data_IF_124068690142
#
_entry.id   IF_124068690142
#
_cell.length_a   1.000
_cell.length_b   1.000
_cell.length_c   1.000
_cell.angle_alpha   90.00
_cell.angle_beta   90.00
_cell.angle_gamma   90.00
#
_symmetry.space_group_name_H-M   'P 1'
#
loop_
_entity.id
_entity.type
_entity.pdbx_description
1 polymer ?
2 non-polymer ?
3 non-polymer ?
4 non-polymer ?
5 water ?
#
# COMPACT_ATOMS: atom_id res chain seq x y z
N UNK A 20 -16.56 -14.07 -6.16
CA UNK A 20 -16.72 -13.12 -7.25
C UNK A 20 -16.40 -11.69 -6.80
N UNK A 21 -16.73 -11.38 -5.55
CA UNK A 21 -16.44 -10.05 -5.02
C UNK A 21 -14.93 -9.80 -5.02
N UNK A 22 -14.55 -8.57 -5.34
CA UNK A 22 -13.16 -8.19 -5.49
C UNK A 22 -12.70 -7.36 -4.30
N UNK A 23 -11.41 -7.07 -4.30
CA UNK A 23 -10.81 -6.14 -3.34
C UNK A 23 -10.40 -4.90 -4.13
N UNK A 24 -10.81 -3.74 -3.65
CA UNK A 24 -10.49 -2.47 -4.31
C UNK A 24 -9.45 -1.72 -3.50
N UNK A 25 -8.41 -1.24 -4.18
CA UNK A 25 -7.40 -0.38 -3.57
C UNK A 25 -7.45 0.97 -4.27
N UNK A 26 -7.61 2.04 -3.49
CA UNK A 26 -7.65 3.40 -4.01
C UNK A 26 -6.37 4.10 -3.60
N UNK A 27 -5.69 4.71 -4.57
CA UNK A 27 -4.49 5.46 -4.27
C UNK A 27 -3.65 5.81 -5.48
N UNK A 28 -2.34 5.62 -5.37
CA UNK A 28 -1.39 6.11 -6.36
C UNK A 28 -0.85 4.95 -7.20
N UNK A 29 -0.71 5.21 -8.50
CA UNK A 29 0.08 4.37 -9.40
C UNK A 29 1.17 5.26 -10.00
N UNK A 30 2.40 4.75 -10.02
CA UNK A 30 3.52 5.42 -10.66
C UNK A 30 4.28 4.38 -11.47
N UNK A 31 5.14 4.87 -12.36
CA UNK A 31 6.11 4.02 -13.05
C UNK A 31 7.42 4.10 -12.27
N UNK A 32 7.89 2.95 -11.79
CA UNK A 32 9.19 2.86 -11.13
C UNK A 32 10.23 2.42 -12.15
N UNK A 33 11.23 3.25 -12.39
CA UNK A 33 12.42 2.83 -13.12
C UNK A 33 13.47 2.51 -12.06
N UNK A 34 13.81 1.23 -11.95
CA UNK A 34 14.61 0.72 -10.84
C UNK A 34 15.99 0.35 -11.37
N UNK A 35 17.02 0.96 -10.78
CA UNK A 35 18.41 0.71 -11.14
C UNK A 35 19.06 -0.08 -10.01
N UNK A 36 19.45 -1.33 -10.30
CA UNK A 36 20.18 -2.14 -9.34
C UNK A 36 21.67 -1.89 -9.54
N UNK A 37 22.35 -1.44 -8.48
CA UNK A 37 23.76 -1.10 -8.55
C UNK A 37 24.53 -1.92 -7.52
N UNK A 38 25.83 -2.05 -7.75
CA UNK A 38 26.72 -2.68 -6.79
C UNK A 38 27.41 -1.67 -5.88
N UNK A 39 27.27 -0.38 -6.16
CA UNK A 39 27.73 0.67 -5.27
C UNK A 39 26.93 1.93 -5.56
N UNK A 40 26.68 2.71 -4.52
CA UNK A 40 25.89 3.92 -4.68
C UNK A 40 26.61 4.86 -5.66
N UNK A 41 25.90 5.46 -6.62
CA UNK A 41 26.59 6.23 -7.66
C UNK A 41 27.33 7.42 -7.09
N UNK A 42 28.56 7.61 -7.54
CA UNK A 42 29.34 8.77 -7.17
C UNK A 42 28.89 9.97 -8.00
N UNK A 43 28.58 11.07 -7.34
CA UNK A 43 28.15 12.27 -8.03
C UNK A 43 29.18 12.67 -9.08
N UNK A 44 28.68 13.11 -10.24
CA UNK A 44 29.46 13.61 -11.37
C UNK A 44 30.16 12.50 -12.14
N UNK A 45 29.68 11.26 -12.09
CA UNK A 45 30.30 10.14 -12.79
C UNK A 45 29.28 9.41 -13.65
N UNK A 46 29.80 8.55 -14.52
CA UNK A 46 28.99 7.61 -15.28
C UNK A 46 29.43 6.19 -14.93
N UNK A 47 28.45 5.29 -14.82
CA UNK A 47 28.75 3.90 -14.49
C UNK A 47 27.55 3.03 -14.84
N UNK A 48 27.82 1.86 -15.38
CA UNK A 48 26.76 0.91 -15.69
C UNK A 48 26.14 0.37 -14.41
N UNK A 49 24.83 0.17 -14.45
CA UNK A 49 24.14 -0.54 -13.39
C UNK A 49 24.33 -2.05 -13.58
N UNK A 50 23.99 -2.81 -12.54
CA UNK A 50 23.92 -4.26 -12.70
C UNK A 50 22.72 -4.66 -13.53
N UNK A 51 21.58 -4.00 -13.33
CA UNK A 51 20.37 -4.23 -14.10
C UNK A 51 19.45 -3.05 -13.90
N UNK A 52 18.53 -2.87 -14.86
CA UNK A 52 17.53 -1.84 -14.78
C UNK A 52 16.23 -2.40 -15.33
N UNK A 53 15.11 -1.99 -14.73
CA UNK A 53 13.81 -2.51 -15.14
C UNK A 53 12.74 -1.47 -14.92
N UNK A 54 11.69 -1.54 -15.73
CA UNK A 54 10.47 -0.79 -15.49
C UNK A 54 9.53 -1.63 -14.64
N UNK A 55 8.97 -1.03 -13.61
CA UNK A 55 8.12 -1.74 -12.66
C UNK A 55 6.96 -0.84 -12.27
N UNK A 56 5.73 -1.36 -12.36
CA UNK A 56 4.58 -0.59 -11.91
C UNK A 56 4.66 -0.41 -10.39
N UNK A 57 4.49 0.83 -9.94
CA UNK A 57 4.64 1.15 -8.54
C UNK A 57 3.49 1.98 -7.98
N UNK A 58 3.72 2.62 -6.84
CA UNK A 58 2.64 3.26 -6.11
C UNK A 58 2.07 2.31 -5.07
N UNK A 59 1.74 2.85 -3.88
CA UNK A 59 1.37 1.99 -2.75
C UNK A 59 0.14 1.15 -3.06
N UNK A 60 -0.97 1.78 -3.42
CA UNK A 60 -2.20 1.04 -3.71
C UNK A 60 -2.01 0.13 -4.91
N UNK A 61 -1.26 0.59 -5.91
CA UNK A 61 -1.01 -0.20 -7.10
C UNK A 61 -0.17 -1.43 -6.79
N UNK A 62 0.86 -1.28 -5.95
CA UNK A 62 1.67 -2.42 -5.55
C UNK A 62 0.87 -3.43 -4.73
N UNK A 63 -0.04 -2.96 -3.88
CA UNK A 63 -0.86 -3.90 -3.13
C UNK A 63 -1.80 -4.68 -4.03
N UNK A 64 -2.28 -4.07 -5.13
CA UNK A 64 -3.06 -4.83 -6.10
C UNK A 64 -2.22 -5.93 -6.73
N UNK A 65 -0.95 -5.65 -7.00
CA UNK A 65 -0.06 -6.65 -7.57
C UNK A 65 0.06 -7.86 -6.64
N UNK A 66 0.30 -7.60 -5.36
CA UNK A 66 0.48 -8.70 -4.40
C UNK A 66 -0.83 -9.44 -4.18
N UNK A 67 -1.95 -8.71 -4.07
CA UNK A 67 -3.24 -9.37 -3.94
C UNK A 67 -3.50 -10.29 -5.14
N UNK A 68 -3.18 -9.83 -6.35
CA UNK A 68 -3.36 -10.65 -7.54
C UNK A 68 -2.48 -11.89 -7.48
N UNK A 69 -1.21 -11.73 -7.11
CA UNK A 69 -0.31 -12.88 -7.01
C UNK A 69 -0.79 -13.86 -5.96
N UNK A 70 -1.37 -13.36 -4.86
CA UNK A 70 -1.91 -14.23 -3.84
C UNK A 70 -3.21 -14.91 -4.25
N UNK A 71 -3.80 -14.53 -5.38
CA UNK A 71 -4.98 -15.19 -5.90
C UNK A 71 -6.30 -14.49 -5.66
N UNK A 72 -6.30 -13.25 -5.19
CA UNK A 72 -7.53 -12.51 -4.97
C UNK A 72 -7.80 -11.61 -6.17
N UNK A 73 -9.04 -11.66 -6.67
CA UNK A 73 -9.45 -10.71 -7.71
C UNK A 73 -9.50 -9.32 -7.11
N UNK A 74 -8.85 -8.36 -7.76
CA UNK A 74 -8.76 -7.02 -7.21
C UNK A 74 -8.88 -5.98 -8.31
N UNK A 75 -9.18 -4.75 -7.87
CA UNK A 75 -9.34 -3.61 -8.76
C UNK A 75 -8.54 -2.45 -8.20
N UNK A 76 -8.11 -1.57 -9.09
CA UNK A 76 -7.34 -0.38 -8.73
C UNK A 76 -8.10 0.87 -9.13
N UNK A 77 -8.11 1.86 -8.25
CA UNK A 77 -8.67 3.17 -8.56
C UNK A 77 -7.60 4.22 -8.32
N UNK A 78 -7.19 4.89 -9.38
CA UNK A 78 -6.21 5.96 -9.31
C UNK A 78 -6.33 6.83 -10.53
N UNK A 79 -5.32 7.69 -10.72
CA UNK A 79 -5.30 8.64 -11.82
C UNK A 79 -4.23 8.25 -12.84
N UNK A 80 -4.58 8.39 -14.11
CA UNK A 80 -3.64 8.21 -15.21
C UNK A 80 -3.87 9.31 -16.22
N UNK A 81 -2.82 9.62 -16.99
CA UNK A 81 -2.87 10.57 -18.09
C UNK A 81 -2.28 9.91 -19.33
N UNK A 82 -2.78 10.27 -20.51
CA UNK A 82 -2.31 9.60 -21.73
C UNK A 82 -0.80 9.77 -21.93
N UNK A 83 -0.18 8.73 -22.46
CA UNK A 83 1.25 8.76 -22.72
C UNK A 83 1.85 7.37 -22.63
N UNK A 84 3.13 7.30 -23.02
CA UNK A 84 3.84 6.02 -22.99
C UNK A 84 3.84 5.42 -21.59
N UNK A 85 3.93 6.26 -20.57
CA UNK A 85 3.99 5.77 -19.19
C UNK A 85 2.70 5.04 -18.83
N UNK A 86 1.55 5.70 -19.06
CA UNK A 86 0.27 5.06 -18.77
C UNK A 86 0.07 3.80 -19.61
N UNK A 87 0.54 3.80 -20.86
CA UNK A 87 0.39 2.62 -21.71
C UNK A 87 1.13 1.43 -21.11
N UNK A 88 2.35 1.64 -20.62
CA UNK A 88 3.06 0.58 -19.93
C UNK A 88 2.28 0.13 -18.69
N UNK A 89 1.80 1.09 -17.90
CA UNK A 89 1.12 0.75 -16.66
C UNK A 89 -0.18 0.01 -16.91
N UNK A 90 -0.94 0.42 -17.92
CA UNK A 90 -2.21 -0.26 -18.23
C UNK A 90 -1.95 -1.70 -18.66
N UNK A 91 -0.94 -1.91 -19.52
CA UNK A 91 -0.61 -3.26 -19.96
C UNK A 91 -0.17 -4.13 -18.81
N UNK A 92 0.58 -3.56 -17.87
CA UNK A 92 1.03 -4.31 -16.69
C UNK A 92 -0.14 -4.66 -15.78
N UNK A 93 -1.02 -3.68 -15.53
CA UNK A 93 -2.28 -3.96 -14.82
C UNK A 93 -3.02 -5.11 -15.48
N UNK A 94 -3.14 -5.07 -16.81
CA UNK A 94 -3.86 -6.12 -17.53
C UNK A 94 -3.18 -7.47 -17.40
N UNK A 95 -1.84 -7.48 -17.45
CA UNK A 95 -1.10 -8.74 -17.30
C UNK A 95 -1.39 -9.38 -15.95
N UNK A 96 -1.49 -8.58 -14.89
CA UNK A 96 -1.80 -9.08 -13.56
C UNK A 96 -3.28 -9.36 -13.35
N UNK A 97 -4.14 -8.98 -14.28
CA UNK A 97 -5.57 -9.14 -14.09
C UNK A 97 -6.19 -8.16 -13.10
N UNK A 98 -5.57 -7.01 -12.89
CA UNK A 98 -6.12 -5.99 -12.00
C UNK A 98 -7.10 -5.13 -12.78
N UNK A 99 -8.31 -5.01 -12.27
CA UNK A 99 -9.33 -4.20 -12.95
C UNK A 99 -9.02 -2.72 -12.80
N UNK A 100 -9.02 -2.00 -13.92
CA UNK A 100 -8.73 -0.58 -13.92
C UNK A 100 -9.86 0.20 -14.59
N UNK A 101 -11.07 -0.37 -14.56
CA UNK A 101 -12.20 0.31 -15.19
C UNK A 101 -12.60 1.59 -14.46
N UNK A 102 -12.23 1.74 -13.19
CA UNK A 102 -12.58 2.92 -12.41
C UNK A 102 -11.42 3.89 -12.28
N UNK A 103 -10.35 3.70 -13.05
CA UNK A 103 -9.27 4.68 -13.09
C UNK A 103 -9.81 5.99 -13.63
N UNK A 104 -9.40 7.11 -13.01
CA UNK A 104 -9.77 8.43 -13.48
C UNK A 104 -8.74 8.87 -14.52
N UNK A 105 -9.17 8.96 -15.78
CA UNK A 105 -8.27 9.36 -16.86
C UNK A 105 -8.32 10.88 -16.96
N UNK A 106 -7.18 11.51 -16.69
CA UNK A 106 -7.06 12.95 -16.84
C UNK A 106 -6.87 13.30 -18.31
N UNK A 107 -7.38 14.46 -18.71
CA UNK A 107 -7.28 14.87 -20.11
C UNK A 107 -5.82 15.10 -20.49
N UNK A 108 -5.04 15.72 -19.61
CA UNK A 108 -3.64 15.99 -19.84
C UNK A 108 -2.85 15.69 -18.57
N UNK A 109 -1.54 15.87 -18.64
CA UNK A 109 -0.68 15.75 -17.49
C UNK A 109 0.40 14.71 -17.69
N UNK A 110 1.27 14.63 -16.70
CA UNK A 110 2.40 13.70 -16.69
C UNK A 110 2.13 12.63 -15.64
N UNK A 111 1.96 11.39 -16.08
CA UNK A 111 1.86 10.29 -15.13
C UNK A 111 3.17 10.17 -14.37
N UNK A 112 3.15 10.23 -13.04
CA UNK A 112 4.39 10.33 -12.27
C UNK A 112 5.30 9.12 -12.47
N UNK A 113 6.60 9.38 -12.42
CA UNK A 113 7.63 8.36 -12.60
C UNK A 113 8.66 8.53 -11.49
N UNK A 114 9.00 7.42 -10.82
CA UNK A 114 10.00 7.41 -9.77
C UNK A 114 11.27 6.77 -10.28
N UNK A 115 12.40 7.44 -10.07
CA UNK A 115 13.71 6.87 -10.37
C UNK A 115 14.30 6.32 -9.08
N UNK A 116 14.52 5.01 -9.06
CA UNK A 116 14.94 4.30 -7.85
C UNK A 116 16.32 3.71 -8.01
N UNK A 117 17.13 3.85 -6.96
CA UNK A 117 18.46 3.27 -6.90
C UNK A 117 18.45 2.22 -5.79
N UNK A 118 18.67 0.97 -6.16
CA UNK A 118 18.69 -0.15 -5.23
C UNK A 118 20.12 -0.67 -5.16
N UNK A 119 20.78 -0.46 -4.03
CA UNK A 119 22.16 -0.88 -3.84
C UNK A 119 22.17 -2.35 -3.44
N UNK A 120 22.69 -3.19 -4.32
CA UNK A 120 22.71 -4.64 -4.08
C UNK A 120 23.63 -5.02 -2.93
N UNK A 121 24.60 -4.17 -2.59
CA UNK A 121 25.61 -4.54 -1.60
C UNK A 121 25.12 -4.37 -0.17
N UNK A 122 24.33 -3.32 0.09
CA UNK A 122 23.85 -3.06 1.44
C UNK A 122 22.33 -3.05 1.57
N UNK A 123 21.60 -3.32 0.48
CA UNK A 123 20.15 -3.36 0.54
C UNK A 123 19.47 -2.02 0.62
N UNK A 124 20.19 -0.92 0.36
CA UNK A 124 19.61 0.40 0.48
C UNK A 124 18.62 0.66 -0.66
N UNK A 125 17.67 1.55 -0.39
CA UNK A 125 16.62 1.92 -1.34
C UNK A 125 16.54 3.44 -1.38
N UNK A 126 16.88 4.02 -2.52
CA UNK A 126 16.82 5.46 -2.74
C UNK A 126 15.81 5.75 -3.84
N UNK A 127 14.85 6.62 -3.55
CA UNK A 127 13.78 6.94 -4.49
C UNK A 127 13.84 8.42 -4.80
N UNK A 128 14.00 8.76 -6.08
CA UNK A 128 13.83 10.13 -6.57
C UNK A 128 12.39 10.23 -7.04
N UNK A 129 11.55 10.88 -6.25
CA UNK A 129 10.12 10.97 -6.54
C UNK A 129 9.84 12.06 -7.58
N UNK A 130 8.81 11.82 -8.39
CA UNK A 130 8.38 12.83 -9.36
C UNK A 130 8.02 14.13 -8.64
N UNK A 131 8.24 15.25 -9.34
CA UNK A 131 8.04 16.54 -8.70
C UNK A 131 6.56 16.84 -8.48
N UNK A 132 5.69 16.35 -9.35
CA UNK A 132 4.26 16.59 -9.25
C UNK A 132 3.52 15.25 -9.29
N UNK A 133 2.21 15.33 -9.07
CA UNK A 133 1.31 14.20 -9.23
C UNK A 133 0.09 14.64 -10.01
N UNK A 134 -0.57 13.67 -10.62
CA UNK A 134 -1.87 13.93 -11.21
C UNK A 134 -2.88 14.19 -10.10
N UNK A 135 -3.99 14.86 -10.41
CA UNK A 135 -5.05 15.01 -9.42
C UNK A 135 -5.50 13.64 -8.92
N UNK A 136 -5.62 13.51 -7.60
CA UNK A 136 -6.05 12.25 -7.01
C UNK A 136 -7.51 11.98 -7.33
N UNK A 137 -7.93 10.74 -7.07
CA UNK A 137 -9.33 10.37 -7.24
C UNK A 137 -10.21 11.26 -6.38
N UNK A 138 -11.30 11.75 -6.95
CA UNK A 138 -12.22 12.61 -6.22
C UNK A 138 -13.35 11.79 -5.60
N UNK A 139 -13.99 12.40 -4.59
CA UNK A 139 -15.20 11.78 -4.04
C UNK A 139 -16.29 11.67 -5.09
N UNK A 140 -16.37 12.65 -6.01
CA UNK A 140 -17.28 12.55 -7.14
C UNK A 140 -16.97 11.34 -8.00
N UNK A 141 -15.67 11.09 -8.26
CA UNK A 141 -15.27 9.88 -8.97
C UNK A 141 -15.71 8.63 -8.23
N UNK A 142 -15.45 8.59 -6.92
CA UNK A 142 -15.70 7.39 -6.13
C UNK A 142 -17.19 7.13 -5.99
N UNK A 143 -18.02 8.17 -6.04
CA UNK A 143 -19.46 7.99 -5.95
C UNK A 143 -20.01 7.11 -7.07
N UNK A 144 -19.31 7.02 -8.21
CA UNK A 144 -19.80 6.24 -9.33
C UNK A 144 -19.49 4.75 -9.20
N UNK A 145 -18.73 4.35 -8.19
CA UNK A 145 -18.31 2.97 -8.02
C UNK A 145 -19.45 2.17 -7.40
N UNK A 146 -19.75 1.01 -7.98
CA UNK A 146 -20.72 0.06 -7.44
C UNK A 146 -20.07 -0.69 -6.30
N UNK A 147 -20.44 -0.33 -5.06
CA UNK A 147 -19.78 -0.89 -3.89
C UNK A 147 -20.10 -2.37 -3.69
N UNK A 148 -21.22 -2.86 -4.21
CA UNK A 148 -21.52 -4.28 -4.08
C UNK A 148 -20.54 -5.16 -4.84
N UNK A 149 -19.71 -4.58 -5.71
CA UNK A 149 -18.67 -5.36 -6.40
C UNK A 149 -17.58 -5.85 -5.47
N UNK A 150 -17.43 -5.23 -4.29
CA UNK A 150 -16.23 -5.41 -3.48
C UNK A 150 -16.58 -5.90 -2.08
N UNK A 151 -15.78 -6.84 -1.59
CA UNK A 151 -15.87 -7.28 -0.21
C UNK A 151 -14.90 -6.55 0.70
N UNK A 152 -13.93 -5.83 0.13
CA UNK A 152 -12.93 -5.09 0.87
C UNK A 152 -12.49 -3.89 0.05
N UNK A 153 -12.37 -2.73 0.69
CA UNK A 153 -11.88 -1.52 0.05
C UNK A 153 -10.75 -0.97 0.90
N UNK A 154 -9.57 -0.84 0.30
CA UNK A 154 -8.41 -0.26 0.96
C UNK A 154 -8.10 1.09 0.35
N UNK A 155 -7.92 2.10 1.18
CA UNK A 155 -7.66 3.46 0.71
C UNK A 155 -6.28 3.88 1.20
N UNK A 156 -5.38 4.16 0.25
CA UNK A 156 -4.11 4.78 0.55
C UNK A 156 -4.33 6.26 0.84
N UNK A 157 -4.01 6.68 2.06
CA UNK A 157 -4.21 8.07 2.46
C UNK A 157 -3.44 9.06 1.63
N UNK A 158 -4.15 9.90 0.88
CA UNK A 158 -3.53 10.87 -0.02
C UNK A 158 -4.22 12.23 0.06
N UNK A 159 -5.42 12.34 -0.51
CA UNK A 159 -6.21 13.58 -0.46
C UNK A 159 -7.32 13.38 0.57
N UNK A 160 -7.00 13.72 1.83
CA UNK A 160 -7.81 13.26 2.95
C UNK A 160 -9.23 13.81 2.91
N UNK A 161 -9.40 15.08 2.54
CA UNK A 161 -10.74 15.67 2.55
C UNK A 161 -11.67 14.94 1.59
N UNK A 162 -11.17 14.57 0.42
CA UNK A 162 -11.97 13.80 -0.52
C UNK A 162 -12.15 12.35 -0.07
N UNK A 163 -11.09 11.76 0.50
CA UNK A 163 -11.17 10.36 0.91
C UNK A 163 -12.06 10.18 2.13
N UNK A 164 -12.12 11.17 3.03
CA UNK A 164 -13.06 11.10 4.14
C UNK A 164 -14.48 10.96 3.62
N UNK A 165 -14.81 11.68 2.54
CA UNK A 165 -16.13 11.55 1.92
C UNK A 165 -16.33 10.17 1.33
N UNK A 166 -15.29 9.59 0.74
CA UNK A 166 -15.40 8.22 0.23
C UNK A 166 -15.69 7.25 1.36
N UNK A 167 -14.96 7.38 2.47
CA UNK A 167 -15.14 6.48 3.59
C UNK A 167 -16.53 6.65 4.21
N UNK A 168 -17.05 7.88 4.23
CA UNK A 168 -18.40 8.08 4.74
C UNK A 168 -19.45 7.44 3.83
N UNK A 169 -19.22 7.49 2.51
CA UNK A 169 -20.12 6.82 1.59
C UNK A 169 -20.16 5.32 1.83
N UNK A 170 -18.99 4.71 2.09
CA UNK A 170 -18.97 3.28 2.39
C UNK A 170 -19.70 2.98 3.68
N UNK A 171 -19.60 3.88 4.67
CA UNK A 171 -20.33 3.67 5.92
C UNK A 171 -21.84 3.74 5.70
N UNK A 172 -22.30 4.70 4.90
CA UNK A 172 -23.72 4.79 4.62
C UNK A 172 -24.21 3.59 3.83
N UNK A 173 -23.38 3.07 2.93
CA UNK A 173 -23.69 1.84 2.22
C UNK A 173 -23.84 0.67 3.18
N UNK A 174 -22.86 0.52 4.08
CA UNK A 174 -22.86 -0.64 4.98
C UNK A 174 -23.99 -0.58 5.99
N UNK A 175 -24.47 0.62 6.32
CA UNK A 175 -25.58 0.73 7.28
C UNK A 175 -26.83 0.04 6.77
N UNK A 176 -27.02 0.00 5.45
CA UNK A 176 -28.16 -0.66 4.83
C UNK A 176 -27.91 -2.12 4.52
N UNK A 177 -26.69 -2.61 4.72
CA UNK A 177 -26.43 -4.00 4.36
C UNK A 177 -26.48 -4.88 5.60
N UNK A 178 -26.96 -6.11 5.45
CA UNK A 178 -26.82 -7.10 6.52
C UNK A 178 -25.36 -7.44 6.77
N UNK A 179 -25.14 -8.21 7.82
CA UNK A 179 -23.78 -8.58 8.24
C UNK A 179 -22.96 -9.22 7.12
N UNK A 180 -23.43 -10.25 6.40
CA UNK A 180 -22.56 -10.91 5.41
C UNK A 180 -22.27 -10.07 4.18
N UNK A 181 -22.94 -8.93 4.00
CA UNK A 181 -22.77 -8.11 2.80
C UNK A 181 -22.17 -6.74 3.10
N UNK A 182 -21.63 -6.54 4.29
CA UNK A 182 -20.95 -5.28 4.59
C UNK A 182 -19.57 -5.29 3.96
N UNK A 183 -19.15 -4.13 3.46
CA UNK A 183 -17.85 -3.97 2.84
C UNK A 183 -16.84 -3.65 3.92
N UNK A 184 -15.78 -4.47 4.01
CA UNK A 184 -14.71 -4.21 4.96
C UNK A 184 -13.79 -3.13 4.41
N UNK A 185 -13.26 -2.30 5.30
CA UNK A 185 -12.50 -1.12 4.93
C UNK A 185 -11.18 -1.09 5.68
N UNK A 186 -10.10 -0.75 4.99
CA UNK A 186 -8.81 -0.47 5.61
C UNK A 186 -8.25 0.81 5.01
N UNK A 187 -7.42 1.50 5.80
CA UNK A 187 -6.77 2.74 5.36
C UNK A 187 -5.29 2.65 5.69
N UNK A 188 -4.47 3.32 4.86
CA UNK A 188 -3.05 3.47 5.14
C UNK A 188 -2.76 4.94 5.41
N UNK A 189 -2.04 5.19 6.50
CA UNK A 189 -1.57 6.53 6.85
C UNK A 189 -0.05 6.45 6.89
N UNK A 190 0.58 6.72 5.75
CA UNK A 190 2.02 6.54 5.59
C UNK A 190 2.81 7.83 5.74
N UNK A 191 2.32 8.93 5.18
CA UNK A 191 3.07 10.18 5.21
C UNK A 191 2.70 10.99 6.46
N UNK A 192 3.68 11.64 7.09
CA UNK A 192 3.41 12.43 8.30
C UNK A 192 2.84 13.81 7.99
N UNK A 193 1.72 13.84 7.29
CA UNK A 193 1.00 15.07 6.99
C UNK A 193 -0.24 15.15 7.87
N UNK A 194 -0.37 16.27 8.59
CA UNK A 194 -1.44 16.42 9.57
C UNK A 194 -2.81 16.19 8.95
N UNK A 195 -2.99 16.56 7.68
CA UNK A 195 -4.31 16.43 7.06
C UNK A 195 -4.72 14.97 6.94
N UNK A 196 -3.74 14.08 6.77
CA UNK A 196 -4.03 12.65 6.64
C UNK A 196 -4.54 12.05 7.94
N UNK A 197 -4.31 12.70 9.08
CA UNK A 197 -4.70 12.09 10.35
C UNK A 197 -6.20 12.12 10.59
N UNK A 198 -6.98 12.79 9.72
CA UNK A 198 -8.43 12.65 9.78
C UNK A 198 -8.87 11.23 9.44
N UNK A 199 -8.02 10.45 8.78
CA UNK A 199 -8.37 9.10 8.36
C UNK A 199 -8.27 8.07 9.47
N UNK A 200 -7.64 8.41 10.59
CA UNK A 200 -7.52 7.48 11.70
C UNK A 200 -8.86 6.92 12.14
N UNK A 201 -9.91 7.74 12.08
CA UNK A 201 -11.21 7.37 12.62
C UNK A 201 -12.09 6.63 11.61
N UNK A 202 -11.51 6.10 10.54
CA UNK A 202 -12.26 5.38 9.53
C UNK A 202 -11.62 4.02 9.28
N UNK A 203 -12.46 3.04 8.94
CA UNK A 203 -11.99 1.72 8.60
C UNK A 203 -11.90 0.79 9.81
N UNK A 204 -11.94 -0.51 9.52
CA UNK A 204 -11.77 -1.52 10.57
C UNK A 204 -10.32 -1.85 10.82
N UNK A 205 -9.43 -1.54 9.87
CA UNK A 205 -8.00 -1.77 10.02
C UNK A 205 -7.29 -0.50 9.55
N UNK A 206 -6.41 0.04 10.38
CA UNK A 206 -5.67 1.24 10.06
C UNK A 206 -4.20 0.87 10.09
N UNK A 207 -3.54 0.98 8.94
CA UNK A 207 -2.10 0.82 8.83
C UNK A 207 -1.44 2.17 9.04
N UNK A 208 -0.63 2.29 10.09
CA UNK A 208 0.09 3.52 10.40
C UNK A 208 1.58 3.25 10.22
N UNK A 209 2.27 4.16 9.54
CA UNK A 209 3.68 3.93 9.24
C UNK A 209 4.56 4.30 10.42
N UNK A 210 5.80 3.81 10.38
CA UNK A 210 6.78 4.19 11.39
C UNK A 210 7.06 5.69 11.35
N UNK A 211 7.13 6.26 10.15
CA UNK A 211 7.38 7.69 10.02
C UNK A 211 6.28 8.50 10.69
N UNK A 212 5.02 8.06 10.56
CA UNK A 212 3.92 8.75 11.21
C UNK A 212 4.01 8.60 12.72
N UNK A 213 4.32 7.39 13.19
CA UNK A 213 4.44 7.16 14.62
C UNK A 213 5.49 8.08 15.24
N UNK A 214 6.68 8.11 14.64
CA UNK A 214 7.76 8.96 15.15
C UNK A 214 7.38 10.44 15.07
N UNK A 215 6.72 10.84 13.99
CA UNK A 215 6.28 12.23 13.86
C UNK A 215 5.33 12.61 14.99
N UNK A 216 4.49 11.67 15.43
CA UNK A 216 3.57 11.90 16.53
C UNK A 216 4.19 11.58 17.89
N UNK A 217 5.50 11.33 17.94
CA UNK A 217 6.20 11.24 19.20
C UNK A 217 6.41 9.86 19.77
N UNK A 218 6.30 8.81 18.95
CA UNK A 218 6.45 7.43 19.40
C UNK A 218 7.63 6.80 18.70
N UNK A 219 8.53 6.20 19.49
CA UNK A 219 9.77 5.65 18.96
C UNK A 219 9.77 4.13 18.91
N UNK A 220 8.62 3.50 19.14
CA UNK A 220 8.49 2.06 19.02
C UNK A 220 7.06 1.72 18.58
N UNK A 221 6.91 0.58 17.93
CA UNK A 221 5.60 0.13 17.49
C UNK A 221 4.65 -0.01 18.68
N UNK A 222 5.11 -0.60 19.78
CA UNK A 222 4.25 -0.79 20.94
C UNK A 222 3.80 0.55 21.50
N UNK A 223 4.74 1.49 21.65
CA UNK A 223 4.38 2.83 22.11
C UNK A 223 3.39 3.49 21.15
N UNK A 224 3.60 3.30 19.84
CA UNK A 224 2.71 3.92 18.86
C UNK A 224 1.29 3.39 18.99
N UNK A 225 1.13 2.07 19.15
CA UNK A 225 -0.22 1.51 19.26
C UNK A 225 -0.92 2.01 20.51
N UNK A 226 -0.24 1.99 21.66
CA UNK A 226 -0.86 2.46 22.89
C UNK A 226 -1.23 3.93 22.78
N UNK A 227 -0.35 4.75 22.22
CA UNK A 227 -0.59 6.18 22.18
C UNK A 227 -1.57 6.64 21.12
N UNK A 228 -1.76 5.85 20.07
CA UNK A 228 -2.61 6.26 18.95
C UNK A 228 -3.94 5.53 18.87
N UNK A 229 -4.16 4.52 19.70
CA UNK A 229 -5.38 3.72 19.56
C UNK A 229 -6.64 4.55 19.79
N UNK A 230 -6.56 5.58 20.64
CA UNK A 230 -7.75 6.39 20.92
C UNK A 230 -8.26 7.13 19.68
N UNK A 231 -7.48 7.19 18.61
CA UNK A 231 -7.89 7.88 17.40
C UNK A 231 -8.72 7.00 16.46
N UNK A 232 -8.61 5.68 16.56
CA UNK A 232 -9.28 4.82 15.58
C UNK A 232 -10.76 4.69 15.91
N UNK A 233 -11.50 4.19 14.93
CA UNK A 233 -12.94 3.98 15.08
C UNK A 233 -13.23 2.90 16.10
N UNK A 234 -14.41 2.98 16.73
CA UNK A 234 -14.82 1.98 17.69
C UNK A 234 -14.77 0.58 17.08
N UNK A 235 -13.96 -0.28 17.67
CA UNK A 235 -13.83 -1.65 17.20
C UNK A 235 -12.76 -1.90 16.16
N UNK A 236 -12.06 -0.85 15.72
CA UNK A 236 -11.02 -1.01 14.70
C UNK A 236 -9.74 -1.56 15.30
N UNK A 237 -8.85 -2.04 14.43
CA UNK A 237 -7.53 -2.52 14.80
C UNK A 237 -6.49 -1.63 14.16
N UNK A 238 -5.53 -1.17 14.96
CA UNK A 238 -4.41 -0.36 14.47
C UNK A 238 -3.22 -1.26 14.24
N UNK A 239 -2.58 -1.11 13.07
CA UNK A 239 -1.44 -1.93 12.68
C UNK A 239 -0.25 -1.01 12.43
N UNK A 240 0.90 -1.34 13.02
CA UNK A 240 2.11 -0.56 12.84
C UNK A 240 3.28 -1.48 12.52
N UNK A 241 3.71 -1.47 11.25
CA UNK A 241 4.88 -2.22 10.84
C UNK A 241 6.14 -1.40 11.10
N UNK A 242 7.17 -2.06 11.58
CA UNK A 242 8.41 -1.38 11.99
C UNK A 242 9.63 -1.98 11.29
N UNK A 243 9.53 -2.12 9.97
CA UNK A 243 10.64 -2.51 9.08
C UNK A 243 11.22 -3.84 9.55
N UNK A 244 12.53 -3.95 9.79
CA UNK A 244 13.14 -5.22 10.15
C UNK A 244 12.82 -5.67 11.56
N UNK A 245 12.15 -4.83 12.35
CA UNK A 245 11.69 -5.22 13.69
C UNK A 245 10.36 -5.96 13.66
N UNK A 246 9.76 -6.15 12.49
CA UNK A 246 8.49 -6.85 12.40
C UNK A 246 7.29 -5.92 12.36
N UNK A 247 6.15 -6.39 12.88
CA UNK A 247 4.93 -5.60 12.83
C UNK A 247 4.09 -5.89 14.06
N UNK A 248 3.35 -4.88 14.51
CA UNK A 248 2.55 -4.95 15.72
C UNK A 248 1.13 -4.50 15.43
N UNK A 249 0.18 -4.96 16.24
CA UNK A 249 -1.21 -4.58 16.07
C UNK A 249 -1.90 -4.53 17.41
N UNK A 250 -2.95 -3.71 17.49
CA UNK A 250 -3.75 -3.58 18.70
C UNK A 250 -5.21 -3.38 18.30
N UNK A 251 -6.06 -4.32 18.70
CA UNK A 251 -7.46 -4.26 18.37
C UNK A 251 -8.34 -4.04 19.58
N UNK A 252 -9.65 -4.23 19.41
CA UNK A 252 -10.59 -3.94 20.52
C UNK A 252 -10.53 -4.94 21.65
N UNK A 253 -9.95 -6.12 21.45
CA UNK A 253 -9.79 -7.05 22.58
C UNK A 253 -8.70 -6.60 23.54
N UNK A 254 -7.90 -5.60 23.17
CA UNK A 254 -6.91 -5.03 24.06
C UNK A 254 -5.57 -5.74 24.09
N UNK A 255 -5.38 -6.79 23.29
CA UNK A 255 -4.14 -7.55 23.27
C UNK A 255 -3.15 -6.90 22.32
N UNK A 256 -1.97 -6.56 22.82
CA UNK A 256 -0.88 -6.12 21.97
C UNK A 256 -0.29 -7.32 21.24
N UNK A 257 -0.33 -7.28 19.91
CA UNK A 257 0.16 -8.38 19.08
C UNK A 257 1.46 -7.96 18.41
N UNK A 258 2.31 -8.94 18.14
CA UNK A 258 3.56 -8.67 17.44
C UNK A 258 4.01 -9.92 16.71
N UNK A 259 4.49 -9.72 15.49
CA UNK A 259 5.23 -10.74 14.74
C UNK A 259 6.62 -10.20 14.44
N UNK A 260 7.62 -11.04 14.65
CA UNK A 260 8.96 -10.72 14.17
C UNK A 260 8.95 -10.64 12.64
N UNK A 261 9.95 -9.94 12.10
CA UNK A 261 10.17 -9.99 10.67
C UNK A 261 10.73 -11.35 10.28
N UNK A 262 10.59 -11.67 8.99
CA UNK A 262 11.13 -12.90 8.41
C UNK A 262 12.16 -12.51 7.35
N UNK A 263 13.33 -12.04 7.76
CA UNK A 263 14.28 -11.48 6.81
C UNK A 263 14.84 -12.57 5.91
N UNK A 264 15.10 -12.24 4.64
CA UNK A 264 15.71 -13.20 3.74
C UNK A 264 17.17 -13.40 4.08
N UNK A 265 17.82 -14.42 3.52
CA UNK A 265 19.27 -14.57 3.76
C UNK A 265 20.05 -13.33 3.37
N UNK A 266 19.62 -12.64 2.31
CA UNK A 266 20.26 -11.41 1.87
C UNK A 266 19.16 -10.46 1.38
N UNK A 267 19.10 -9.28 1.97
CA UNK A 267 18.10 -8.28 1.60
C UNK A 267 18.59 -7.55 0.35
N UNK A 268 17.84 -7.69 -0.74
CA UNK A 268 18.27 -7.14 -2.02
C UNK A 268 17.28 -6.14 -2.60
N UNK A 269 16.02 -6.10 -2.16
CA UNK A 269 15.04 -5.21 -2.79
C UNK A 269 13.86 -5.02 -1.82
N UNK A 270 13.88 -3.90 -1.08
CA UNK A 270 12.82 -3.59 -0.13
C UNK A 270 11.74 -2.68 -0.71
N UNK A 271 11.89 -2.24 -1.96
CA UNK A 271 10.88 -1.37 -2.55
C UNK A 271 9.55 -2.10 -2.66
N UNK A 272 8.52 -1.55 -2.01
CA UNK A 272 7.23 -2.18 -1.99
C UNK A 272 7.03 -3.21 -0.91
N UNK A 273 8.00 -3.36 0.00
CA UNK A 273 7.85 -4.33 1.08
C UNK A 273 6.68 -3.99 1.98
N UNK A 274 6.51 -2.70 2.29
CA UNK A 274 5.35 -2.29 3.07
C UNK A 274 4.04 -2.53 2.33
N UNK A 275 4.03 -2.28 1.02
CA UNK A 275 2.84 -2.57 0.22
C UNK A 275 2.54 -4.07 0.20
N UNK A 276 3.59 -4.89 0.20
CA UNK A 276 3.39 -6.34 0.26
C UNK A 276 2.83 -6.75 1.61
N UNK A 277 3.33 -6.15 2.69
CA UNK A 277 2.79 -6.42 4.02
C UNK A 277 1.32 -6.03 4.10
N UNK A 278 0.98 -4.83 3.62
CA UNK A 278 -0.40 -4.36 3.66
C UNK A 278 -1.33 -5.33 2.94
N UNK A 279 -0.99 -5.68 1.70
CA UNK A 279 -1.84 -6.56 0.90
C UNK A 279 -1.97 -7.93 1.54
N UNK A 280 -0.89 -8.43 2.13
CA UNK A 280 -0.92 -9.78 2.71
C UNK A 280 -1.78 -9.82 3.97
N UNK A 281 -1.73 -8.75 4.77
CA UNK A 281 -2.60 -8.66 5.94
C UNK A 281 -4.07 -8.62 5.50
N UNK A 282 -4.36 -7.76 4.52
CA UNK A 282 -5.71 -7.70 3.95
C UNK A 282 -6.14 -9.07 3.45
N UNK A 283 -5.27 -9.74 2.68
CA UNK A 283 -5.60 -11.05 2.14
C UNK A 283 -5.90 -12.04 3.25
N UNK A 284 -5.04 -12.09 4.28
CA UNK A 284 -5.22 -13.07 5.34
C UNK A 284 -6.48 -12.79 6.15
N UNK A 285 -6.78 -11.51 6.42
CA UNK A 285 -8.00 -11.17 7.13
C UNK A 285 -9.24 -11.46 6.28
N UNK A 286 -9.15 -11.21 4.97
CA UNK A 286 -10.30 -11.46 4.10
C UNK A 286 -10.65 -12.93 4.04
N UNK A 287 -9.68 -13.80 4.30
CA UNK A 287 -9.91 -15.24 4.34
C UNK A 287 -10.29 -15.73 5.73
N UNK A 288 -10.62 -14.83 6.65
CA UNK A 288 -11.13 -15.20 7.94
C UNK A 288 -10.09 -15.51 9.00
N UNK A 289 -8.83 -15.15 8.79
CA UNK A 289 -7.81 -15.45 9.78
C UNK A 289 -7.78 -14.37 10.86
N UNK A 290 -7.21 -14.74 12.01
CA UNK A 290 -7.07 -13.80 13.11
C UNK A 290 -6.03 -12.73 12.77
N UNK A 291 -6.05 -11.64 13.54
CA UNK A 291 -5.04 -10.60 13.33
C UNK A 291 -3.65 -11.13 13.62
N UNK A 292 -3.51 -12.00 14.63
CA UNK A 292 -2.21 -12.57 14.94
C UNK A 292 -1.65 -13.35 13.76
N UNK A 293 -2.48 -14.16 13.09
CA UNK A 293 -2.02 -14.90 11.93
C UNK A 293 -1.79 -13.99 10.73
N UNK A 294 -2.64 -12.97 10.56
CA UNK A 294 -2.46 -12.05 9.43
C UNK A 294 -1.18 -11.24 9.58
N UNK A 295 -0.85 -10.84 10.81
CA UNK A 295 0.40 -10.14 11.06
C UNK A 295 1.59 -11.03 10.72
N UNK A 296 1.57 -12.27 11.22
CA UNK A 296 2.58 -13.27 10.86
C UNK A 296 2.68 -13.44 9.35
N UNK A 297 1.53 -13.67 8.70
CA UNK A 297 1.54 -13.89 7.25
C UNK A 297 2.09 -12.68 6.50
N UNK A 298 1.71 -11.47 6.92
CA UNK A 298 2.22 -10.27 6.28
C UNK A 298 3.72 -10.13 6.38
N UNK A 299 4.29 -10.46 7.53
CA UNK A 299 5.75 -10.40 7.66
C UNK A 299 6.42 -11.50 6.84
N UNK A 300 5.80 -12.68 6.77
CA UNK A 300 6.36 -13.78 5.98
C UNK A 300 6.45 -13.41 4.51
N UNK A 301 5.34 -12.89 3.94
CA UNK A 301 5.33 -12.56 2.52
C UNK A 301 6.22 -11.36 2.23
N UNK A 302 6.15 -10.32 3.07
CA UNK A 302 6.98 -9.14 2.86
C UNK A 302 8.46 -9.48 3.04
N UNK A 303 8.79 -10.31 4.02
CA UNK A 303 10.17 -10.69 4.21
C UNK A 303 10.72 -11.49 3.04
N UNK A 304 9.90 -12.38 2.48
CA UNK A 304 10.30 -13.11 1.29
C UNK A 304 10.50 -12.16 0.12
N UNK A 305 9.63 -11.15 0.01
CA UNK A 305 9.76 -10.17 -1.07
C UNK A 305 11.10 -9.44 -0.99
N UNK A 306 11.58 -9.16 0.22
CA UNK A 306 12.82 -8.41 0.39
C UNK A 306 14.04 -9.15 -0.14
N UNK A 307 13.94 -10.46 -0.35
CA UNK A 307 15.01 -11.26 -0.90
C UNK A 307 14.96 -11.49 -2.39
N UNK A 308 14.06 -10.81 -3.10
CA UNK A 308 13.98 -10.98 -4.55
C UNK A 308 13.58 -9.65 -5.17
N UNK A 309 13.78 -9.57 -6.49
CA UNK A 309 13.45 -8.36 -7.23
C UNK A 309 11.99 -8.34 -7.63
N UNK A 310 11.33 -7.21 -7.35
CA UNK A 310 9.94 -7.10 -7.73
C UNK A 310 9.09 -7.95 -6.80
N UNK A 311 7.93 -8.34 -7.32
CA UNK A 311 6.96 -9.08 -6.53
C UNK A 311 6.68 -10.48 -7.07
N UNK A 312 7.05 -10.79 -8.31
CA UNK A 312 6.58 -12.02 -8.94
C UNK A 312 7.06 -13.27 -8.21
N UNK A 313 8.22 -13.21 -7.55
CA UNK A 313 8.76 -14.39 -6.92
C UNK A 313 8.13 -14.79 -5.60
N UNK A 314 7.22 -13.97 -5.05
CA UNK A 314 6.63 -14.33 -3.77
C UNK A 314 5.75 -15.57 -3.91
N UNK A 315 5.15 -15.77 -5.09
CA UNK A 315 4.31 -16.91 -5.41
C UNK A 315 3.30 -17.26 -4.32
X LIG B 1 8.54 0.03 3.71
X LIG B 1 10.02 0.14 3.78
X LIG B 1 8.16 -0.40 2.36
X LIG B 1 7.79 1.17 4.15
X LIG B 1 7.82 -1.09 6.30
X LIG B 1 8.77 -0.60 7.33
X LIG B 1 6.47 -0.61 6.48
X LIG B 1 8.22 -1.17 4.73
X LIG B 1 7.85 -2.62 6.59
X LIG B 1 6.82 -3.51 6.35
X LIG B 1 7.18 -4.96 6.54
X LIG B 1 8.06 -5.53 5.57
X LIG B 1 7.84 -5.32 7.88
X LIG B 1 6.80 -5.44 8.83
X LIG B 1 8.55 -6.60 7.60
X LIG B 1 7.58 -7.65 7.62
X LIG B 1 9.01 -6.41 6.17
X LIG B 1 10.32 -5.78 6.06
X LIG B 1 10.52 -4.48 5.72
X LIG B 1 11.77 -4.13 5.63
X LIG B 1 12.46 -5.27 5.95
X LIG B 1 13.89 -5.63 6.06
X LIG B 1 14.85 -4.72 5.80
X LIG B 1 14.16 -6.92 6.40
X LIG B 1 13.21 -7.83 6.66
X LIG B 1 11.90 -7.57 6.57
X LIG B 1 11.49 -6.34 6.24
X LIG C 1 6.81 1.86 -2.90
X LIG C 1 6.31 3.03 -3.77
X LIG C 1 6.96 3.03 -4.95
X LIG C 1 6.74 4.47 -5.44
X LIG C 1 6.77 5.15 -4.03
X LIG C 1 5.66 6.20 -3.98
X LIG C 1 6.03 1.75 -1.73
X LIG C 1 4.97 2.92 -3.93
X LIG C 1 6.39 2.05 -5.90
X LIG C 1 7.74 4.92 -6.22
X LIG C 1 6.58 4.17 -3.17
X LIG C 1 5.82 7.02 -2.85
X LIG D 1 3.75 9.87 -3.54
X LIG D 1 4.72 9.40 -4.04
X LIG D 1 3.29 9.39 -2.31
X LIG D 1 3.09 10.92 -4.19
#
# INVERSE_FOLDING_TARGET
MGHHHHHHENLYFQGPRGEEKQILCVGLVVLDIINVVDKYPEEDTDRRCLSQRWQRGGNASNSCTVLSLLGARCAFMGSLAPGHVADFLVADFRQRGVDVSQVTWQSQGDTPCSCCIVNNSNGSRTIILYDTNLPDVSAKDFEKVDLTRFKWIHIEGRNASEQVKMLQRIEEHNAKQPLPQKVRVSVEIEKPREELFQLFSYGEVVFVSKDVAKHLGFQSAVEALRGLYSRVKKGATLVCAWAEEGADALGPDGQLLHSDAFPPPRVVDTLGAGDTFNASVIFSLSKGNSMQEALRFGCQVAGKKCGLQGFDGIV
ADP PB O1B O2B O3B PA O1A O2A O3A O5' C5' C4' O4' C3' O3' C2' O2' C1' N9 C8 N7 C5 C6 N6 N1 C2 N3 C4
FRU C1 C2 C3 C4 C5 C6 O1 O2 O3 O4 O5 O6
NO3 N O1 O2 O3
#
